data_IF_959518017250
#
_entry.id   IF_959518017250
#
_cell.length_a   1.000
_cell.length_b   1.000
_cell.length_c   1.000
_cell.angle_alpha   90.00
_cell.angle_beta   90.00
_cell.angle_gamma   90.00
#
_symmetry.space_group_name_H-M   'P 1'
#
loop_
_entity.id
_entity.type
_entity.pdbx_description
1 polymer ?
#
# COMPACT_ATOMS: atom_id res chain seq x y z
N UNK A 1 2.85 -42.59 75.00
CA UNK A 1 3.82 -42.58 74.13
C UNK A 1 3.56 -42.60 72.53
N UNK A 2 3.52 -41.16 72.02
CA UNK A 2 3.69 -40.67 70.73
C UNK A 2 2.07 -41.52 70.00
N UNK A 3 1.68 -40.52 69.63
CA UNK A 3 0.43 -40.67 68.09
C UNK A 3 1.43 -39.80 67.28
N UNK A 4 1.65 -40.73 66.34
CA UNK A 4 2.00 -40.53 64.58
C UNK A 4 0.86 -39.76 63.95
N UNK A 5 0.41 -38.53 63.88
CA UNK A 5 -0.36 -38.25 62.94
C UNK A 5 0.36 -37.86 61.09
N UNK A 6 0.11 -38.78 60.26
CA UNK A 6 0.37 -38.26 58.84
C UNK A 6 -0.60 -37.35 58.61
N UNK A 7 0.49 -36.29 57.24
CA UNK A 7 0.37 -34.73 56.88
C UNK A 7 -0.59 -35.83 55.68
N UNK A 8 -2.36 -34.91 55.10
CA UNK A 8 -2.48 -34.94 54.20
C UNK A 8 -1.80 -33.79 53.56
N UNK A 9 -1.13 -34.08 52.39
CA UNK A 9 -1.02 -33.50 51.44
C UNK A 9 -1.83 -33.03 50.27
N UNK A 10 -2.91 -32.29 50.88
CA UNK A 10 -3.63 -31.43 49.84
C UNK A 10 -2.22 -30.77 48.34
N UNK A 11 -2.76 -31.56 47.43
CA UNK A 11 -1.93 -30.58 45.76
C UNK A 11 -2.95 -29.82 45.29
N UNK A 12 -2.93 -28.36 46.51
CA UNK A 12 -3.63 -27.51 45.49
C UNK A 12 -3.11 -27.11 43.87
N UNK A 13 -3.58 -27.56 43.08
CA UNK A 13 -3.57 -27.05 41.41
C UNK A 13 -3.60 -25.51 41.56
N UNK A 14 -2.79 -24.97 41.73
CA UNK A 14 -3.28 -23.73 40.87
C UNK A 14 -2.88 -23.55 39.54
N UNK A 15 -4.47 -23.57 38.74
CA UNK A 15 -4.75 -23.30 37.56
C UNK A 15 -4.13 -21.89 37.18
N UNK A 16 -3.20 -22.06 37.01
CA UNK A 16 -2.97 -20.38 36.36
C UNK A 16 -3.50 -20.49 34.67
N UNK A 17 -4.50 -19.67 34.91
CA UNK A 17 -5.03 -19.37 33.74
C UNK A 17 -4.37 -18.50 32.99
N UNK A 18 -3.48 -18.64 32.20
CA UNK A 18 -2.62 -17.39 31.50
C UNK A 18 -3.50 -16.77 30.46
N UNK A 19 -4.21 -15.62 30.77
CA UNK A 19 -4.89 -14.93 30.01
C UNK A 19 -4.09 -14.30 28.80
N UNK A 20 -4.02 -15.27 27.51
CA UNK A 20 -2.83 -14.63 26.43
C UNK A 20 -3.96 -12.99 26.09
N UNK A 21 -3.05 -12.36 25.74
CA UNK A 21 -3.36 -10.59 25.19
C UNK A 21 -3.87 -11.04 24.16
N UNK A 22 -5.34 -10.90 23.82
CA UNK A 22 -6.59 -10.78 22.91
C UNK A 22 -5.81 -9.98 22.14
N UNK A 23 -4.85 -10.48 20.87
CA UNK A 23 -4.33 -9.84 19.95
C UNK A 23 -4.99 -10.05 18.68
N UNK A 24 -5.62 -8.06 18.51
CA UNK A 24 -6.69 -8.14 17.45
C UNK A 24 -6.61 -9.13 15.89
N UNK A 25 -7.15 -9.76 16.20
CA UNK A 25 -7.16 -10.34 14.40
C UNK A 25 -7.51 -9.57 13.72
N UNK A 26 -6.63 -9.41 12.91
CA UNK A 26 -7.08 -8.88 11.77
C UNK A 26 -8.39 -9.93 11.01
N UNK A 27 -9.78 -9.54 11.07
CA UNK A 27 -10.46 -10.13 10.63
C UNK A 27 -10.19 -10.81 9.34
N UNK A 28 -10.18 -12.03 9.00
CA UNK A 28 -9.96 -12.89 7.65
C UNK A 28 -11.20 -12.63 7.07
N UNK A 29 -12.26 -12.10 7.37
CA UNK A 29 -13.69 -12.23 7.06
C UNK A 29 -13.90 -11.25 5.48
N UNK A 30 -14.70 -11.75 4.47
CA UNK A 30 -15.10 -10.38 3.73
C UNK A 30 -15.98 -9.33 4.32
N UNK A 31 -15.29 -7.93 3.76
CA UNK A 31 -15.65 -6.97 4.12
C UNK A 31 -16.79 -6.31 3.33
N UNK A 32 -17.51 -4.99 3.73
CA UNK A 32 -18.19 -4.51 2.37
C UNK A 32 -17.39 -3.12 1.74
N UNK A 33 -17.76 -2.98 0.84
CA UNK A 33 -16.88 -1.96 -0.44
C UNK A 33 -16.64 -0.88 0.60
N UNK A 34 -17.25 -0.02 1.19
CA UNK A 34 -17.31 1.25 1.88
C UNK A 34 -16.01 0.91 3.37
N UNK A 35 -16.37 -0.14 4.20
CA UNK A 35 -15.23 -1.17 5.04
C UNK A 35 -13.79 -1.26 4.56
N UNK A 36 -13.46 -1.38 2.88
CA UNK A 36 -12.17 -1.72 2.81
C UNK A 36 -12.07 -0.64 2.11
N UNK A 37 -12.82 0.47 1.31
CA UNK A 37 -12.36 1.49 0.76
C UNK A 37 -11.72 2.77 2.13
N UNK A 38 -12.26 2.65 3.68
CA UNK A 38 -11.69 2.93 4.75
C UNK A 38 -10.31 2.23 5.48
N UNK A 39 -10.15 0.91 4.97
CA UNK A 39 -8.95 0.64 5.36
C UNK A 39 -8.01 1.35 3.73
N UNK A 40 -8.69 1.19 2.66
CA UNK A 40 -7.59 1.53 1.60
C UNK A 40 -7.13 3.35 1.84
N UNK A 41 -7.77 4.24 2.48
CA UNK A 41 -8.16 5.25 2.59
C UNK A 41 -7.12 5.95 3.67
N UNK A 42 -6.88 4.69 4.98
CA UNK A 42 -5.98 4.94 5.64
C UNK A 42 -4.32 4.67 5.44
N UNK A 43 -4.07 3.79 4.23
CA UNK A 43 -3.03 3.33 4.14
C UNK A 43 -2.34 3.93 2.68
N UNK A 44 -3.50 4.46 1.58
CA UNK A 44 -2.88 4.43 0.46
C UNK A 44 -1.84 5.89 0.38
N UNK A 45 -0.70 5.74 -0.10
CA UNK A 45 0.26 6.75 0.25
C UNK A 45 0.09 7.86 -1.23
N UNK A 46 0.54 9.36 -0.68
CA UNK A 46 0.90 9.87 -2.30
C UNK A 46 2.22 10.28 -1.96
N UNK A 47 3.01 9.53 -2.99
CA UNK A 47 4.68 9.80 -3.86
C UNK A 47 4.61 11.10 -4.49
N UNK A 48 5.33 11.80 -4.60
CA UNK A 48 5.55 13.56 -5.20
C UNK A 48 7.11 13.41 -5.48
N UNK A 49 7.32 13.63 -6.82
CA UNK A 49 8.63 13.95 -6.76
C UNK A 49 8.77 15.43 -7.00
N UNK A 50 9.72 16.28 -6.54
CA UNK A 50 9.82 17.84 -6.71
C UNK A 50 11.38 17.68 -7.11
N UNK A 51 11.91 18.57 -7.79
CA UNK A 51 13.12 19.19 -8.08
C UNK A 51 13.69 20.48 -6.73
N UNK A 52 15.23 20.74 -7.29
CA UNK A 52 15.55 21.60 -5.84
C UNK A 52 14.78 23.06 -6.39
N UNK A 53 14.62 23.50 -6.99
CA UNK A 53 13.58 24.56 -7.17
C UNK A 53 12.17 24.34 -6.81
N UNK A 54 11.75 23.18 -5.75
CA UNK A 54 10.32 22.77 -5.50
C UNK A 54 9.25 22.70 -6.58
N UNK A 55 9.86 22.33 -7.54
CA UNK A 55 8.72 22.00 -9.19
C UNK A 55 8.22 20.99 -8.41
N UNK A 56 6.97 20.22 -8.51
CA UNK A 56 6.76 18.91 -8.77
C UNK A 56 7.31 18.65 -9.89
N UNK A 57 7.52 17.44 -10.09
CA UNK A 57 8.20 16.26 -11.19
C UNK A 57 7.15 15.23 -11.68
N UNK A 58 5.81 15.29 -11.35
CA UNK A 58 5.40 14.29 -10.91
C UNK A 58 4.56 13.64 -9.70
N UNK A 59 3.61 12.23 -9.96
CA UNK A 59 3.55 11.78 -8.54
C UNK A 59 2.93 10.54 -9.24
N UNK A 60 3.08 9.19 -7.95
CA UNK A 60 2.29 8.42 -7.91
C UNK A 60 1.27 7.83 -6.36
N UNK A 61 1.70 6.87 -6.16
CA UNK A 61 0.50 6.21 -5.23
C UNK A 61 1.88 5.08 -4.78
N UNK A 62 1.38 4.67 -3.08
CA UNK A 62 2.21 3.77 -2.95
C UNK A 62 1.35 3.10 -1.61
N UNK A 63 1.25 2.12 -1.59
CA UNK A 63 0.96 1.43 0.11
C UNK A 63 1.55 1.59 1.59
N UNK A 64 1.36 1.88 2.50
CA UNK A 64 2.04 1.99 3.82
C UNK A 64 2.18 0.35 4.41
N UNK A 65 3.12 -0.35 4.35
CA UNK A 65 3.20 -2.25 4.68
C UNK A 65 3.99 -2.11 5.94
N UNK A 66 4.65 -1.36 6.57
CA UNK A 66 5.47 -1.59 7.79
C UNK A 66 5.52 -0.26 8.86
N UNK A 67 6.19 -0.40 9.63
CA UNK A 67 6.00 0.59 11.14
C UNK A 67 7.03 0.17 11.76
N UNK A 68 8.26 0.74 12.36
CA UNK A 68 9.26 0.24 13.15
C UNK A 68 9.86 1.30 14.05
N UNK A 69 9.20 1.29 15.05
CA UNK A 69 9.44 2.62 15.85
C UNK A 69 9.00 3.44 15.00
N UNK A 70 9.59 4.84 14.74
CA UNK A 70 9.06 5.72 13.89
C UNK A 70 9.09 6.08 12.61
N UNK A 71 10.26 4.70 11.88
CA UNK A 71 10.19 4.55 10.49
C UNK A 71 8.62 3.77 10.04
N UNK A 72 8.40 4.54 9.02
CA UNK A 72 6.91 4.10 8.35
C UNK A 72 7.83 3.93 7.18
N UNK A 73 7.51 2.38 6.04
CA UNK A 73 7.50 1.79 5.04
C UNK A 73 7.05 1.75 4.30
N UNK A 74 7.15 2.68 2.98
CA UNK A 74 5.86 2.18 1.75
C UNK A 74 6.43 1.23 0.65
N UNK A 75 5.33 0.84 0.44
CA UNK A 75 5.70 -0.01 -1.16
C UNK A 75 4.79 0.84 -2.78
N UNK A 76 6.06 1.38 -3.56
CA UNK A 76 5.32 1.77 -4.52
C UNK A 76 6.03 0.66 -6.04
N UNK A 77 5.75 1.36 -7.29
CA UNK A 77 6.19 1.36 -8.25
C UNK A 77 7.74 1.83 -8.56
N UNK A 78 9.21 1.46 -9.17
CA UNK A 78 10.18 1.97 -9.25
C UNK A 78 10.21 3.18 -10.18
N UNK A 79 9.33 3.25 -11.23
CA UNK A 79 9.24 4.23 -11.70
C UNK A 79 8.39 5.49 -11.42
N UNK A 80 7.45 5.25 -10.09
CA UNK A 80 7.36 6.24 -9.41
C UNK A 80 8.71 7.40 -8.57
N UNK A 81 9.61 7.06 -8.38
CA UNK A 81 10.66 6.92 -7.45
C UNK A 81 12.10 6.87 -8.78
N UNK A 82 12.09 7.34 -9.94
CA UNK A 82 13.27 7.12 -10.79
C UNK A 82 13.28 8.30 -11.30
N UNK A 83 12.71 9.69 -10.84
CA UNK A 83 13.44 10.67 -11.59
C UNK A 83 14.54 11.13 -11.07
N UNK A 84 15.61 10.92 -11.98
CA UNK A 84 17.08 11.54 -11.67
C UNK A 84 16.91 13.15 -10.75
N UNK A 85 17.72 13.50 -9.78
CA UNK A 85 17.99 14.78 -8.65
C UNK A 85 17.17 15.11 -7.83
N UNK A 86 15.26 14.05 -8.26
CA UNK A 86 14.20 14.45 -7.15
C UNK A 86 14.73 14.01 -6.13
N UNK A 87 14.07 14.76 -4.86
CA UNK A 87 13.50 14.08 -3.98
C UNK A 87 12.10 14.11 -3.63
N UNK A 88 11.85 12.98 -2.79
CA UNK A 88 10.72 12.21 -2.97
C UNK A 88 9.69 12.76 -1.66
N UNK A 89 8.69 12.84 -1.40
CA UNK A 89 7.69 13.17 -0.23
C UNK A 89 6.26 12.32 -0.31
N UNK A 90 5.86 12.41 0.73
CA UNK A 90 4.94 11.02 0.87
C UNK A 90 3.69 12.33 1.68
N UNK A 91 2.60 11.87 0.97
CA UNK A 91 1.75 12.82 2.32
C UNK A 91 0.90 11.19 2.36
N UNK A 92 0.63 11.46 3.99
CA UNK A 92 -0.23 10.00 4.55
C UNK A 92 -1.69 10.03 4.67
N UNK A 93 -2.95 9.58 5.55
CA UNK A 93 -4.35 9.88 5.35
C UNK A 93 -4.62 10.90 6.55
N UNK A 94 -3.79 11.24 7.16
CA UNK A 94 -3.86 12.24 8.09
C UNK A 94 -3.31 13.99 7.41
N UNK A 95 -3.14 13.49 6.28
CA UNK A 95 -2.88 14.64 5.25
C UNK A 95 -1.31 15.10 5.87
N UNK A 96 -0.28 14.35 6.55
CA UNK A 96 0.96 15.24 7.31
C UNK A 96 2.01 14.41 5.98
N UNK A 97 2.90 15.81 5.71
CA UNK A 97 3.63 15.55 4.73
C UNK A 97 4.83 15.04 5.08
N UNK A 98 5.83 13.84 4.85
CA UNK A 98 6.71 13.46 5.31
C UNK A 98 7.63 13.50 4.28
N UNK A 99 9.54 13.53 4.48
CA UNK A 99 10.17 13.73 3.47
C UNK A 99 10.88 12.18 3.48
N UNK A 100 11.00 11.65 2.03
CA UNK A 100 11.72 9.85 2.49
C UNK A 100 13.05 10.24 2.53
N UNK A 101 13.43 9.18 3.57
CA UNK A 101 14.59 8.84 3.68
C UNK A 101 15.32 8.03 3.45
N UNK A 102 14.63 7.54 2.76
CA UNK A 102 15.86 6.53 1.94
C UNK A 102 14.71 5.45 0.68
N UNK A 103 15.31 5.23 -0.21
CA UNK A 103 14.21 4.30 -1.09
C UNK A 103 15.15 3.00 -2.24
N UNK A 104 14.59 2.29 -1.90
CA UNK A 104 15.10 1.08 -2.32
C UNK A 104 14.77 0.29 -3.60
N UNK A 105 14.50 0.38 -4.70
CA UNK A 105 14.35 0.30 -6.35
C UNK A 105 14.87 -1.61 -6.28
N UNK A 106 14.18 -2.01 -6.78
CA UNK A 106 14.28 -3.28 -7.33
C UNK A 106 14.87 -3.68 -8.80
N UNK A 107 16.04 -4.49 -8.98
CA UNK A 107 16.76 -3.96 -10.72
C UNK A 107 15.82 -4.90 -11.81
N UNK A 108 15.00 -5.56 -11.02
CA UNK A 108 14.30 -6.71 -12.41
C UNK A 108 12.56 -6.53 -12.58
N UNK A 109 12.37 -5.96 -11.28
CA UNK A 109 10.53 -5.79 -11.15
C UNK A 109 10.62 -4.01 -11.19
N UNK A 110 9.70 -3.88 -11.66
CA UNK A 110 8.88 -2.09 -11.41
C UNK A 110 7.96 -2.09 -10.05
N UNK A 111 9.23 -2.32 -8.49
CA UNK A 111 8.91 -2.70 -7.36
C UNK A 111 10.22 -1.18 -6.98
N UNK A 112 9.64 -0.90 -5.85
CA UNK A 112 10.37 0.26 -4.96
C UNK A 112 9.70 -0.03 -3.64
N UNK A 113 11.03 0.29 -2.36
CA UNK A 113 10.25 0.38 -1.26
C UNK A 113 10.99 2.15 -0.97
N UNK A 114 10.24 2.78 -0.19
CA UNK A 114 10.06 4.33 0.63
C UNK A 114 10.36 4.34 1.94
N UNK A 115 11.27 4.82 2.75
CA UNK A 115 11.13 4.51 3.93
C UNK A 115 11.45 6.26 4.00
N UNK A 116 10.10 6.70 5.31
CA UNK A 116 10.13 7.92 5.82
C UNK A 116 10.15 8.05 7.71
N UNK A 117 10.00 8.79 7.96
CA UNK A 117 9.74 9.24 9.78
C UNK A 117 8.53 9.56 9.89
N UNK A 118 8.33 9.06 10.69
CA UNK A 118 6.62 8.89 10.82
C UNK A 118 6.40 8.91 12.40
N UNK A 119 5.82 9.67 12.74
CA UNK A 119 5.24 9.68 14.70
C UNK A 119 3.72 9.36 14.88
N UNK A 120 2.96 9.52 13.97
CA UNK A 120 1.69 9.06 14.00
C UNK A 120 1.52 7.42 13.94
N UNK A 121 0.08 7.16 15.06
CA UNK A 121 -0.18 6.04 15.06
C UNK A 121 -1.21 5.28 13.77
N UNK A 122 0.15 5.04 12.86
CA UNK A 122 -0.25 4.62 11.56
C UNK A 122 -0.25 3.09 11.52
N UNK A 123 -1.48 2.57 11.26
CA UNK A 123 -1.75 0.93 10.96
C UNK A 123 -1.40 0.55 9.89
N UNK A 124 -0.25 -0.44 9.18
CA UNK A 124 -0.29 -0.23 7.71
C UNK A 124 -0.86 -1.89 7.44
N UNK A 125 -0.60 -1.47 6.09
CA UNK A 125 -1.85 -2.75 5.59
C UNK A 125 -1.57 -4.17 5.74
N UNK A 126 -2.41 -4.82 6.08
CA UNK A 126 -2.33 -6.20 6.10
C UNK A 126 -1.58 -7.05 4.82
N UNK A 127 -1.07 -7.54 4.31
CA UNK A 127 -0.17 -8.13 3.20
C UNK A 127 -0.83 -9.41 2.89
N UNK A 128 -1.90 -10.03 2.18
CA UNK A 128 -2.38 -11.44 1.82
C UNK A 128 -1.32 -12.39 0.64
N UNK A 129 -0.83 -13.69 1.07
CA UNK A 129 -0.02 -14.21 0.08
C UNK A 129 -1.23 -15.82 0.13
N UNK A 130 -1.88 -15.23 -1.27
CA UNK A 130 -2.49 -16.91 -1.12
C UNK A 130 -2.33 -16.67 -2.87
N UNK A 131 -2.96 -18.23 -3.31
CA UNK A 131 -3.01 -18.34 -4.70
C UNK A 131 -4.06 -16.81 -5.49
N UNK A 132 -4.03 -16.58 -6.13
CA UNK A 132 -4.90 -15.82 -6.74
C UNK A 132 -5.60 -16.44 -8.05
N UNK A 133 -6.95 -16.19 -8.43
CA UNK A 133 -7.62 -16.83 -9.01
C UNK A 133 -8.15 -15.58 -10.02
N UNK A 134 -8.28 -15.75 -11.49
CA UNK A 134 -9.61 -15.30 -12.01
C UNK A 134 -10.84 -15.39 -11.62
N UNK A 135 -11.49 -14.27 -11.96
CA UNK A 135 -12.70 -13.90 -11.49
C UNK A 135 -13.09 -13.78 -9.54
N UNK A 136 -12.24 -13.46 -9.05
CA UNK A 136 -11.63 -12.89 -7.57
C UNK A 136 -12.09 -11.77 -7.66
N UNK A 137 -12.72 -10.79 -7.00
CA UNK A 137 -13.00 -10.01 -6.56
C UNK A 137 -11.50 -9.15 -5.87
N UNK A 138 -11.35 -7.36 -6.45
CA UNK A 138 -10.31 -7.05 -6.37
C UNK A 138 -10.91 -5.46 -6.01
N UNK A 139 -10.69 -4.73 -4.77
CA UNK A 139 -10.61 -3.34 -4.92
C UNK A 139 -9.07 -2.57 -5.15
N UNK A 140 -9.37 -1.53 -5.72
CA UNK A 140 -7.62 -0.93 -5.95
C UNK A 140 -7.87 0.86 -5.53
N UNK A 141 -7.02 1.35 -4.93
CA UNK A 141 -7.18 2.80 -4.27
C UNK A 141 -5.79 3.30 -4.98
N UNK A 142 -5.95 4.05 -5.21
CA UNK A 142 -4.45 5.19 -5.45
C UNK A 142 -4.87 6.89 -5.88
N UNK A 143 -3.95 7.42 -6.37
CA UNK A 143 -4.24 8.85 -6.65
C UNK A 143 -4.03 9.23 -8.45
N UNK A 144 -5.25 9.25 -8.95
CA UNK A 144 -4.82 9.56 -10.44
C UNK A 144 -4.53 11.34 -10.72
N UNK A 145 -3.43 11.70 -11.86
CA UNK A 145 -3.03 12.51 -12.28
C UNK A 145 -3.85 13.33 -12.87
N UNK A 146 -4.66 12.89 -13.52
CA UNK A 146 -5.81 14.03 -14.15
C UNK A 146 -6.96 15.25 -13.41
N UNK A 147 -6.41 15.03 -12.55
CA UNK A 147 -7.02 16.40 -11.42
C UNK A 147 -8.46 16.10 -11.27
N UNK A 148 -8.72 16.58 -10.29
CA UNK A 148 -10.81 16.89 -9.50
C UNK A 148 -10.76 18.49 -10.73
N UNK A 149 -12.22 18.36 -10.42
CA UNK A 149 -13.22 20.02 -10.94
C UNK A 149 -12.29 20.83 -10.09
N UNK A 150 -11.73 20.82 -9.33
CA UNK A 150 -10.87 22.10 -8.70
C UNK A 150 -9.57 22.34 -8.49
N UNK A 151 -9.41 21.73 -9.82
CA UNK A 151 -7.52 21.32 -9.82
C UNK A 151 -6.85 20.74 -9.05
N UNK A 152 -7.26 20.30 -7.94
CA UNK A 152 -6.25 19.22 -7.07
C UNK A 152 -6.40 17.77 -7.34
N UNK A 153 -5.36 17.09 -6.21
CA UNK A 153 -5.90 15.24 -6.20
C UNK A 153 -7.12 14.90 -5.52
N UNK A 154 -7.53 14.22 -6.40
CA UNK A 154 -8.69 13.32 -5.49
C UNK A 154 -8.27 11.73 -5.46
N UNK A 155 -7.94 10.99 -4.34
CA UNK A 155 -7.57 9.84 -4.39
C UNK A 155 -8.77 8.70 -4.76
N UNK A 156 -8.65 8.22 -5.68
CA UNK A 156 -9.89 7.28 -6.20
C UNK A 156 -10.21 5.48 -5.51
N UNK A 157 -11.16 4.74 -5.51
CA UNK A 157 -11.55 3.85 -4.97
C UNK A 157 -12.64 3.25 -6.04
N UNK A 158 -11.49 1.91 -6.53
CA UNK A 158 -12.28 1.23 -7.84
C UNK A 158 -12.72 -0.11 -7.23
N UNK A 159 -13.63 -0.61 -8.27
CA UNK A 159 -14.15 -2.49 -7.32
C UNK A 159 -13.38 -2.72 -9.08
N UNK A 160 -13.23 -4.16 -8.80
CA UNK A 160 -13.29 -4.48 -10.82
C UNK A 160 -13.02 -6.35 -9.86
N UNK A 161 -12.46 -7.10 -11.08
CA UNK A 161 -11.97 -8.78 -10.73
C UNK A 161 -10.97 -9.09 -11.74
N UNK A 162 -9.89 -9.97 -10.96
CA UNK A 162 -8.90 -10.45 -11.83
C UNK A 162 -9.37 -11.03 -12.89
N UNK A 163 -8.87 -10.65 -13.87
CA UNK A 163 -9.20 -11.70 -15.58
C UNK A 163 -8.68 -12.24 -15.90
N UNK A 164 -7.10 -12.12 -15.04
CA UNK A 164 -5.90 -13.11 -15.81
C UNK A 164 -4.53 -12.86 -15.22
N UNK A 165 -3.92 -13.97 -15.20
CA UNK A 165 -2.41 -14.37 -14.13
C UNK A 165 -1.65 -14.93 -15.92
N UNK A 166 -0.53 -13.57 -15.52
CA UNK A 166 0.43 -14.13 -16.75
C UNK A 166 1.20 -15.68 -16.37
N UNK A 167 1.31 -16.41 -16.92
CA UNK A 167 2.11 -17.37 -17.13
C UNK A 167 4.05 -16.72 -16.81
N UNK A 168 3.48 -15.73 -17.50
CA UNK A 168 5.24 -15.40 -17.57
C UNK A 168 5.33 -13.95 -17.10
N UNK A 169 5.73 -13.22 -15.51
CA UNK A 169 5.75 -11.70 -15.39
C UNK A 169 6.69 -11.31 -16.14
N UNK A 170 6.14 -10.34 -16.26
CA UNK A 170 7.07 -8.68 -17.77
C UNK A 170 7.39 -7.91 -16.61
N UNK A 171 8.56 -7.50 -15.99
CA UNK A 171 8.84 -6.43 -15.22
C UNK A 171 8.49 -6.52 -13.87
N UNK A 172 7.68 -8.15 -13.86
CA UNK A 172 7.30 -8.55 -12.64
C UNK A 172 5.30 -8.38 -12.59
N UNK A 173 4.85 -7.47 -13.44
CA UNK A 173 3.69 -7.86 -13.91
C UNK A 173 3.07 -8.90 -13.79
N UNK A 174 2.16 -9.34 -13.07
CA UNK A 174 1.73 -10.74 -13.77
C UNK A 174 0.05 -10.73 -13.42
N UNK A 175 -0.53 -9.71 -12.52
CA UNK A 175 -2.12 -10.19 -12.42
C UNK A 175 -2.43 -8.92 -13.10
N UNK A 176 -3.23 -9.27 -13.99
CA UNK A 176 -4.64 -8.19 -14.77
C UNK A 176 -5.62 -8.86 -13.90
N UNK A 177 -6.35 -7.27 -14.14
CA UNK A 177 -7.55 -6.99 -13.49
C UNK A 177 -8.73 -6.17 -14.07
N UNK A 178 -10.06 -5.94 -13.95
CA UNK A 178 -10.62 -4.93 -14.92
C UNK A 178 -10.71 -3.45 -13.75
N UNK A 179 -10.16 -3.23 -12.64
CA UNK A 179 -10.56 -1.85 -12.01
C UNK A 179 -10.48 -1.13 -13.24
N UNK A 180 -11.12 0.02 -13.06
CA UNK A 180 -11.22 1.29 -13.63
C UNK A 180 -9.63 2.14 -12.95
N UNK A 181 -8.81 2.53 -13.54
CA UNK A 181 -7.54 2.97 -13.38
C UNK A 181 -7.28 4.44 -14.23
N UNK A 182 -6.24 5.37 -13.87
CA UNK A 182 -5.27 6.85 -14.43
C UNK A 182 -4.11 6.51 -14.08
N UNK A 183 -2.97 7.45 -15.04
CA UNK A 183 -2.20 8.39 -14.80
C UNK A 183 -2.01 8.43 -13.31
N UNK A 184 -1.44 7.93 -12.66
CA UNK A 184 -0.73 9.04 -10.96
C UNK A 184 -1.41 7.90 -10.38
N UNK A 185 -2.10 6.72 -10.53
CA UNK A 185 -2.55 5.23 -9.63
C UNK A 185 -1.22 4.73 -9.32
N UNK A 186 -0.16 4.22 -10.30
CA UNK A 186 1.03 3.34 -10.12
C UNK A 186 1.91 3.16 -8.82
N UNK A 187 1.68 2.50 -8.40
CA UNK A 187 2.15 2.15 -6.85
C UNK A 187 1.15 2.09 -6.23
N UNK A 188 -0.10 1.93 -6.24
CA UNK A 188 -1.43 2.11 -5.52
C UNK A 188 -1.81 0.35 -5.17
N UNK A 189 -2.55 0.18 -4.65
CA UNK A 189 -3.35 -0.70 -3.82
C UNK A 189 -3.98 -1.26 -4.33
N UNK A 190 -4.13 -2.96 -4.84
CA UNK A 190 -4.59 -3.83 -4.86
C UNK A 190 -5.01 -4.93 -3.60
N UNK A 191 -6.30 -4.86 -3.66
CA UNK A 191 -7.07 -5.31 -2.45
C UNK A 191 -7.86 -6.08 -2.80
N UNK A 192 -7.80 -7.46 -1.95
CA UNK A 192 -8.91 -8.26 -1.81
C UNK A 192 -10.28 -7.81 -0.77
N UNK A 193 -10.92 -8.96 -0.38
CA UNK A 193 -12.47 -8.85 0.06
C UNK A 193 -12.27 -8.59 1.43
N UNK A 194 -11.04 -8.66 1.76
CA UNK A 194 -11.30 -8.73 3.12
C UNK A 194 -10.60 -6.92 3.57
N UNK A 195 -9.88 -6.23 2.53
CA UNK A 195 -8.95 -5.40 2.81
C UNK A 195 -7.40 -5.51 2.82
N UNK A 196 -7.36 -6.99 2.31
CA UNK A 196 -5.87 -6.88 2.35
C UNK A 196 -5.16 -6.71 1.03
N UNK A 197 -3.76 -6.15 1.04
CA UNK A 197 -2.67 -5.79 -0.12
C UNK A 197 -2.54 -7.29 -0.73
N UNK A 198 -3.01 -7.96 -2.14
CA UNK A 198 -2.07 -8.79 -2.89
C UNK A 198 -1.87 -8.65 -4.23
N UNK A 199 -1.82 -7.27 -4.43
CA UNK A 199 -1.03 -6.74 -5.64
C UNK A 199 -0.60 -5.56 -5.17
N UNK A 200 0.13 -5.00 -6.07
CA UNK A 200 0.80 -3.45 -6.47
C UNK A 200 0.16 -2.80 -7.61
N UNK A 201 -0.52 -1.80 -8.11
CA UNK A 201 -0.77 -1.90 -9.46
C UNK A 201 0.06 -1.27 -9.96
N UNK A 202 0.60 -0.59 -11.54
CA UNK A 202 1.56 -0.31 -11.75
C UNK A 202 1.56 -0.04 -13.69
N UNK A 203 0.72 -0.39 -14.00
CA UNK A 203 0.29 -0.27 -15.60
C UNK A 203 -1.14 -0.10 -15.96
N UNK A 204 -1.51 0.84 -16.29
CA UNK A 204 -2.96 1.17 -16.88
C UNK A 204 -3.20 0.83 -17.75
N UNK A 205 -4.57 0.39 -18.25
CA UNK A 205 -5.09 0.30 -19.81
C UNK A 205 -4.79 1.23 -20.79
N UNK A 206 -4.47 2.70 -20.51
CA UNK A 206 -4.30 3.39 -21.79
C UNK A 206 -2.55 3.84 -21.69
N UNK A 207 -1.70 3.37 -21.16
CA UNK A 207 -0.24 3.73 -21.13
C UNK A 207 0.42 3.63 -23.15
N UNK A 208 1.18 3.96 -22.81
CA UNK A 208 2.25 4.86 -24.56
C UNK A 208 2.78 3.15 -24.59
N UNK A 209 2.57 1.98 -24.67
CA UNK A 209 3.16 0.70 -25.08
C UNK A 209 4.72 1.35 -24.92
N UNK A 210 5.30 2.05 -26.13
CA UNK A 210 6.94 2.63 -26.18
C UNK A 210 7.19 3.25 -24.97
N UNK A 211 6.67 4.02 -24.11
CA UNK A 211 7.24 4.24 -22.60
C UNK A 211 6.91 2.97 -21.36
N UNK A 212 6.00 2.12 -21.94
CA UNK A 212 6.19 1.03 -21.33
C UNK A 212 7.38 0.09 -21.33
N UNK A 213 7.74 -0.40 -22.79
CA UNK A 213 8.91 -0.91 -23.04
C UNK A 213 10.22 -0.50 -22.75
N UNK A 214 10.25 0.69 -22.84
CA UNK A 214 11.63 1.51 -22.36
C UNK A 214 11.53 1.16 -20.97
N UNK A 215 10.84 1.10 -20.13
CA UNK A 215 10.87 1.26 -19.15
C UNK A 215 10.87 -0.13 -18.39
N UNK A 216 10.47 -1.13 -18.77
CA UNK A 216 10.66 -2.70 -18.73
C UNK A 216 11.66 -3.04 -19.85
N UNK A 217 12.75 -2.47 -20.37
CA UNK A 217 13.08 -2.90 -21.32
C UNK A 217 12.84 -4.08 -21.93
N UNK A 218 12.16 -4.35 -22.57
CA UNK A 218 11.54 -5.25 -23.39
C UNK A 218 10.66 -4.33 -24.82
N UNK A 219 10.65 -5.47 -25.40
CA UNK A 219 10.12 -4.93 -27.19
C UNK A 219 8.85 -4.61 -26.64
N UNK A 220 8.81 -3.34 -27.80
CA UNK A 220 7.32 -2.79 -27.89
C UNK A 220 6.43 -3.88 -28.20
N UNK A 221 6.43 -4.98 -28.47
CA UNK A 221 5.41 -6.18 -28.98
C UNK A 221 4.99 -6.70 -27.97
N UNK A 222 5.79 -6.81 -26.79
CA UNK A 222 5.59 -7.31 -25.39
C UNK A 222 4.62 -6.48 -24.54
N UNK A 223 5.14 -5.01 -24.68
CA UNK A 223 4.43 -4.16 -24.00
C UNK A 223 3.15 -3.54 -24.58
N UNK A 224 2.84 -3.58 -26.17
CA UNK A 224 1.42 -3.85 -26.38
C UNK A 224 0.62 -4.58 -25.74
N UNK A 225 0.80 -5.73 -25.09
CA UNK A 225 0.17 -6.63 -24.86
C UNK A 225 -0.44 -6.38 -23.10
N UNK A 226 0.56 -4.96 -22.79
CA UNK A 226 0.22 -4.74 -21.80
C UNK A 226 -1.30 -3.73 -21.31
N UNK A 227 -0.15 -2.96 -22.33
CA UNK A 227 -0.91 -1.42 -22.03
C UNK A 227 -1.78 -1.07 -22.77
N UNK A 228 -1.81 -1.63 -24.20
CA UNK A 228 -3.27 -1.14 -25.46
C UNK A 228 -4.22 -1.92 -26.10
N UNK A 229 -3.62 -3.24 -25.87
CA UNK A 229 -4.31 -4.40 -26.77
C UNK A 229 -5.54 -5.17 -25.77
N UNK A 230 -5.37 -4.69 -24.14
CA UNK A 230 -6.10 -5.56 -23.75
C UNK A 230 -7.07 -5.14 -22.54
N UNK A 231 -7.40 -4.06 -22.41
CA UNK A 231 -8.17 -3.27 -21.76
C UNK A 231 -8.46 -3.36 -20.25
N UNK A 232 -6.88 -3.84 -19.89
CA UNK A 232 -7.07 -4.79 -18.88
C UNK A 232 -5.54 -3.94 -18.19
N UNK A 233 -5.65 -3.61 -16.63
CA UNK A 233 -4.80 -3.00 -16.07
C UNK A 233 -3.65 -4.43 -15.39
N UNK A 234 -2.52 -4.17 -15.04
CA UNK A 234 -1.52 -4.64 -14.58
C UNK A 234 -1.21 -4.58 -13.27
N UNK A 235 -1.05 -5.90 -12.42
CA UNK A 235 -0.21 -5.50 -11.08
C UNK A 235 0.80 -6.24 -10.82
N UNK A 236 1.84 -6.28 -9.98
CA UNK A 236 2.72 -7.04 -9.15
C UNK A 236 2.07 -7.90 -7.89
N UNK A 237 2.30 -9.34 -7.93
CA UNK A 237 1.74 -9.64 -6.62
C UNK A 237 2.72 -9.76 -5.75
N UNK A 238 1.84 -9.39 -4.62
CA UNK A 238 2.66 -9.19 -2.98
C UNK A 238 4.14 -10.36 -2.94
N UNK A 239 3.33 -11.20 -3.23
CA UNK A 239 5.17 -12.57 -3.51
C UNK A 239 5.80 -12.23 -3.84
N UNK A 240 5.90 -11.69 -4.86
CA UNK A 240 6.67 -11.41 -5.82
C UNK A 240 7.64 -10.22 -5.06
N UNK A 241 7.13 -8.95 -4.28
CA UNK A 241 7.61 -8.08 -3.79
C UNK A 241 7.88 -8.61 -2.09
N UNK A 242 7.77 -9.19 -1.24
CA UNK A 242 7.49 -10.35 -0.24
C UNK A 242 9.21 -11.13 -0.70
N UNK A 243 9.28 -11.80 -1.67
CA UNK A 243 10.21 -12.55 -1.94
C UNK A 243 11.85 -11.84 -2.54
N UNK A 244 11.51 -10.23 -2.95
CA UNK A 244 12.48 -9.28 -3.29
C UNK A 244 12.67 -8.31 -2.16
N UNK A 245 12.26 -8.09 -1.08
CA UNK A 245 12.24 -7.71 0.25
C UNK A 245 12.99 -8.57 1.44
N UNK A 246 13.21 -10.03 0.67
CA UNK A 246 13.40 -10.68 1.52
C UNK A 246 15.06 -11.24 1.09
N UNK A 247 14.92 -11.21 -0.31
CA UNK A 247 16.65 -10.92 -0.74
C UNK A 247 17.59 -9.81 -0.87
N UNK A 248 16.87 -8.61 -0.53
CA UNK A 248 17.59 -7.79 0.33
C UNK A 248 17.60 -7.01 1.12
N UNK A 249 17.47 -8.17 2.36
CA UNK A 249 17.51 -7.64 3.60
C UNK A 249 16.69 -6.96 4.38
N UNK A 250 15.59 -6.36 3.40
CA UNK A 250 14.32 -5.93 3.79
C UNK A 250 13.57 -6.48 5.22
N UNK A 251 14.03 -6.38 7.04
CA UNK A 251 13.65 -7.17 7.64
C UNK A 251 12.56 -6.00 8.48
N UNK A 252 11.31 -5.62 7.69
CA UNK A 252 10.38 -5.00 8.24
C UNK A 252 9.27 -5.65 9.16
N UNK A 253 8.74 -5.08 9.96
CA UNK A 253 7.64 -6.15 10.73
C UNK A 253 6.20 -6.02 9.83
N UNK A 254 6.40 -6.73 8.85
CA UNK A 254 5.07 -6.86 7.73
C UNK A 254 3.98 -8.03 8.61
N UNK A 255 2.82 -7.40 8.27
CA UNK A 255 1.85 -8.10 8.66
C UNK A 255 1.15 -9.07 7.60
N UNK A 256 1.44 -10.32 7.84
CA UNK A 256 1.52 -10.99 6.67
C UNK A 256 0.58 -11.90 6.91
N UNK A 257 -0.71 -12.47 6.11
CA UNK A 257 -1.65 -13.61 6.61
C UNK A 257 -1.42 -14.65 4.76
N UNK A 258 -1.80 -15.84 4.58
CA UNK A 258 -1.64 -16.89 4.07
C UNK A 258 -3.36 -17.51 3.47
N UNK A 259 -3.78 -16.83 4.19
CA UNK A 259 -5.35 -17.84 4.24
C UNK A 259 -6.18 -16.36 3.05
N UNK A 260 -6.97 -16.92 2.13
CA UNK A 260 -7.97 -16.65 1.31
C UNK A 260 -9.34 -15.96 2.46
N UNK A 261 -10.11 -14.91 2.23
CA UNK A 261 -10.93 -14.57 3.00
C UNK A 261 -12.27 -15.61 3.31
N UNK A 262 -12.40 -15.48 4.01
CA UNK A 262 -13.53 -16.00 4.63
C UNK A 262 -14.46 -15.73 4.57
N UNK A 263 -15.90 -16.26 4.52
CA UNK A 263 -17.34 -15.95 4.22
C UNK A 263 -17.60 -15.31 5.58
N UNK A 264 -18.14 -13.56 5.74
CA UNK A 264 -18.42 -13.68 7.16
C UNK A 264 -19.96 -14.51 7.80
N UNK A 265 -19.39 -14.57 9.03
CA UNK A 265 -20.35 -15.67 9.76
C UNK A 265 -21.43 -15.25 10.47
N UNK A 266 -21.99 -13.89 9.66
CA UNK A 266 -23.25 -12.92 10.14
C UNK A 266 -24.31 -13.10 9.02
N UNK A 267 -23.92 -13.69 7.67
CA UNK A 267 -25.13 -14.07 6.80
C UNK A 267 -25.06 -12.89 6.06
N UNK A 268 -25.18 -12.30 5.01
CA UNK A 268 -25.42 -10.64 4.61
C UNK A 268 -24.59 -10.02 5.01
N UNK A 269 -23.81 -10.22 3.79
CA UNK A 269 -22.53 -8.34 3.64
C UNK A 269 -23.53 -7.67 3.91
N UNK A 270 -23.68 -6.37 4.84
CA UNK A 270 -24.63 -5.74 5.15
C UNK A 270 -25.72 -4.62 4.06
N UNK A 271 -26.76 -5.01 3.41
CA UNK A 271 -27.20 -4.31 2.25
C UNK A 271 -26.88 -3.11 2.56
N UNK A 272 -26.79 -2.37 0.99
CA UNK A 272 -26.43 -0.95 1.16
C UNK A 272 -27.85 0.25 1.78
N UNK A 273 -27.65 0.33 2.69
CA UNK A 273 -28.50 1.14 3.59
C UNK A 273 -27.59 1.98 4.87
N UNK A 274 -27.87 3.19 4.67
CA UNK A 274 -27.40 3.99 5.36
C UNK A 274 -25.80 4.68 5.34
N UNK A 275 -25.12 4.59 4.05
CA UNK A 275 -24.02 4.83 3.60
C UNK A 275 -24.68 6.62 3.24
N UNK A 276 -24.00 7.42 4.25
CA UNK A 276 -24.18 9.23 3.57
C UNK A 276 -23.05 9.02 3.18
N UNK A 277 -22.34 9.90 2.12
CA UNK A 277 -21.18 10.05 1.70
C UNK A 277 -21.21 11.51 2.37
N UNK A 278 -20.12 11.00 2.68
CA UNK A 278 -19.46 12.56 3.17
C UNK A 278 -18.06 12.18 2.77
N UNK A 279 -17.78 13.84 2.12
CA UNK A 279 -16.34 14.24 1.93
C UNK A 279 -15.02 13.72 2.53
N UNK A 280 -14.07 12.99 2.76
CA UNK A 280 -13.43 12.91 3.56
C UNK A 280 -12.21 13.81 3.26
N UNK A 281 -11.71 14.44 3.92
CA UNK A 281 -10.88 15.52 3.79
C UNK A 281 -9.30 15.00 3.22
N UNK A 282 -8.61 13.82 3.42
CA UNK A 282 -7.54 13.06 2.99
C UNK A 282 -7.76 12.48 1.87
N UNK A 283 -8.88 12.57 1.05
CA UNK A 283 -9.54 11.76 -0.12
C UNK A 283 -9.02 13.39 -0.98
N UNK A 284 -8.74 14.23 -0.57
CA UNK A 284 -8.52 15.38 -1.97
C UNK A 284 -7.20 16.65 -1.12
N UNK A 285 -6.31 17.01 -1.97
CA UNK A 285 -5.46 17.50 -1.96
C UNK A 285 -5.41 18.62 -2.83
N UNK A 286 -5.40 20.28 -2.51
CA UNK A 286 -5.27 20.94 -3.14
C UNK A 286 -3.61 21.18 -3.43
N UNK A 287 -3.41 21.54 -4.82
CA UNK A 287 -1.64 21.66 -5.32
C UNK A 287 -1.31 23.26 -3.60
N UNK A 288 -2.15 24.33 -4.02
CA UNK A 288 -1.56 25.05 -2.77
C UNK A 288 -1.19 24.79 -1.62
N UNK A 289 -1.71 24.29 -1.07
CA UNK A 289 -1.85 23.52 0.25
C UNK A 289 -0.99 22.83 0.30
N UNK A 290 -0.59 21.57 -0.86
CA UNK A 290 0.60 20.72 -0.57
C UNK A 290 1.79 21.54 -1.03
N UNK A 291 1.99 22.56 -1.58
CA UNK A 291 3.36 23.32 -2.01
C UNK A 291 3.54 24.49 -0.62
N UNK A 292 2.42 24.80 0.06
CA UNK A 292 2.70 24.89 1.18
C UNK A 292 3.30 24.29 2.34
N UNK A 293 2.89 23.08 2.48
CA UNK A 293 3.49 21.98 3.55
C UNK A 293 4.95 21.62 2.76
N UNK A 294 4.87 21.55 1.74
CA UNK A 294 6.35 21.09 1.11
C UNK A 294 7.46 22.67 1.26
N UNK A 295 7.18 23.82 0.79
CA UNK A 295 8.21 24.66 1.38
C UNK A 295 8.18 24.92 2.84
N UNK A 296 7.32 24.43 3.75
CA UNK A 296 7.72 24.11 5.46
C UNK A 296 8.79 23.49 5.54
N UNK A 297 8.36 21.83 5.10
CA UNK A 297 8.85 20.89 5.67
C UNK A 297 10.88 21.04 5.13
N UNK A 298 10.89 21.55 3.71
CA UNK A 298 12.07 21.77 3.09
C UNK A 298 12.89 23.17 3.91
N UNK A 299 11.45 23.83 4.45
CA UNK A 299 13.01 25.59 5.36
C UNK A 299 13.10 24.71 6.89
N UNK A 300 12.53 23.57 7.05
CA UNK A 300 12.95 23.13 8.64
C UNK A 300 14.15 22.48 8.40
N UNK A 301 13.86 21.42 7.62
CA UNK A 301 15.24 20.94 7.28
C UNK A 301 15.97 21.34 6.94
N UNK A 302 16.49 22.33 6.24
CA UNK A 302 17.10 22.98 5.27
C UNK A 302 17.72 24.47 7.25
N UNK A 303 16.69 24.44 7.76
CA UNK A 303 17.39 25.24 9.12
C UNK A 303 18.11 24.09 9.91
N UNK A 304 17.48 22.84 10.28
CA UNK A 304 18.15 22.08 11.13
C UNK A 304 19.68 21.55 10.26
N UNK A 305 19.72 21.61 9.23
CA UNK A 305 21.04 21.63 8.77
C UNK A 305 22.16 23.13 9.03
N UNK A 306 21.77 24.07 8.72
CA UNK A 306 22.77 25.14 8.95
C UNK A 306 22.57 25.25 10.43
N UNK A 307 21.90 24.98 11.09
CA UNK A 307 22.14 24.89 13.08
C UNK A 307 23.73 23.82 13.24
N UNK A 308 23.36 22.70 12.60
CA UNK A 308 24.11 21.54 12.75
C UNK A 308 25.62 21.28 11.84
N UNK A 309 25.69 22.03 11.18
CA UNK A 309 26.93 22.49 10.13
C UNK A 309 27.43 21.08 9.43
N UNK A 310 26.08 20.13 8.42
CA UNK A 310 26.77 19.86 7.61
C UNK A 310 25.79 20.21 6.22
#
# INVERSE_FOLDING_TARGET
MKQATLPALCSAALVLAAQMPLQARVSDTVKSGPEINEISQRTTLLIMGFNNNRQSLGHGSGSLIAKDGNTCVGVTNAHVIDTPGARFLVRTSDQAVHQVTDVRAFANEDLAVVTFECQGNYEPITIATYQLSPGQTVYLSGWPGDGDPTGGLTRQFTSGTISTLLDRPVGGYQVGYTNVTRSGMSGGQVLDDAGRLVAIHGIGTLEDARVVAQRLNVPVETAQGLAQKTGFNYGIPVTTFLGRASQAGLNFPYDVVFSSPQASASGAVTRPGDYTHQPNASDRVSFDDMLGNVNQLLDTVNRFRRIFGF
#
